data_IF_030450551942
#
_entry.id   IF_030450551942
#
_cell.length_a   1.000
_cell.length_b   1.000
_cell.length_c   1.000
_cell.angle_alpha   90.00
_cell.angle_beta   90.00
_cell.angle_gamma   90.00
#
_symmetry.space_group_name_H-M   'P 1'
#
loop_
_entity.id
_entity.type
_entity.pdbx_description
1 polymer ?
#
# COMPACT_ATOMS: atom_id res chain seq x y z
N UNK A 1 13.23 29.47 -41.80
CA UNK A 1 13.74 27.71 -40.71
C UNK A 1 12.33 27.93 -39.83
N UNK A 2 11.59 26.78 -39.79
CA UNK A 2 10.26 26.67 -38.53
C UNK A 2 11.32 25.99 -37.33
N UNK A 3 11.97 26.80 -36.38
CA UNK A 3 12.36 26.50 -34.87
C UNK A 3 10.91 25.77 -33.70
N UNK A 4 11.09 24.42 -34.37
CA UNK A 4 10.00 23.64 -33.00
C UNK A 4 10.44 23.61 -31.90
N UNK A 5 9.74 24.62 -30.97
CA UNK A 5 10.09 24.44 -29.37
C UNK A 5 9.77 23.26 -29.06
N UNK A 6 10.46 21.97 -28.75
CA UNK A 6 10.05 21.03 -27.78
C UNK A 6 10.62 21.13 -26.47
N UNK A 7 10.12 21.78 -25.06
CA UNK A 7 10.44 21.75 -23.67
C UNK A 7 8.88 21.51 -23.11
N UNK A 8 8.45 20.69 -22.95
CA UNK A 8 7.28 20.21 -22.30
C UNK A 8 7.26 19.13 -21.80
N UNK A 9 8.29 18.17 -21.79
CA UNK A 9 7.72 16.54 -22.03
C UNK A 9 7.89 16.34 -20.00
N UNK A 10 8.34 17.15 -19.43
CA UNK A 10 8.46 16.42 -17.85
C UNK A 10 7.54 16.82 -17.09
N UNK A 11 6.55 17.21 -17.40
CA UNK A 11 5.55 18.13 -15.88
C UNK A 11 4.09 16.74 -16.10
N UNK A 12 3.88 16.61 -17.25
CA UNK A 12 2.78 15.66 -18.17
C UNK A 12 2.50 14.46 -17.06
N UNK A 13 3.64 13.88 -17.23
CA UNK A 13 3.77 12.52 -16.15
C UNK A 13 3.64 12.56 -14.82
N UNK A 14 4.28 13.32 -14.00
CA UNK A 14 3.42 13.51 -12.51
C UNK A 14 2.14 14.38 -12.42
N UNK A 15 1.13 15.25 -13.46
CA UNK A 15 0.07 15.58 -13.61
C UNK A 15 -0.81 14.24 -13.40
N UNK A 16 -0.01 13.07 -14.57
CA UNK A 16 -1.39 12.68 -14.30
C UNK A 16 -1.14 11.24 -13.75
N UNK A 17 0.23 10.77 -13.14
CA UNK A 17 -0.13 10.23 -11.39
C UNK A 17 -0.99 10.70 -10.41
N UNK A 18 -1.08 12.02 -10.17
CA UNK A 18 -1.07 12.97 -9.37
C UNK A 18 -3.06 12.72 -9.55
N UNK A 19 -3.25 12.93 -11.02
CA UNK A 19 -4.46 12.70 -11.20
C UNK A 19 -5.80 11.56 -11.02
N UNK A 20 -4.78 10.61 -11.50
CA UNK A 20 -5.14 8.81 -11.08
C UNK A 20 -5.41 9.00 -9.66
N UNK A 21 -4.44 9.38 -8.93
CA UNK A 21 -4.57 9.55 -7.23
C UNK A 21 -5.50 10.13 -6.70
N UNK A 22 -6.07 11.58 -7.34
CA UNK A 22 -6.79 12.26 -6.60
C UNK A 22 -8.03 11.60 -7.06
N UNK A 23 -8.32 10.86 -8.21
CA UNK A 23 -9.43 9.59 -8.47
C UNK A 23 -9.73 8.91 -7.61
N UNK A 24 -9.15 7.99 -7.39
CA UNK A 24 -8.97 6.74 -6.74
C UNK A 24 -9.17 7.47 -5.66
N UNK A 25 -8.70 8.60 -4.85
CA UNK A 25 -9.50 8.89 -3.37
C UNK A 25 -10.61 9.41 -3.52
N UNK A 26 -10.77 10.42 -4.28
CA UNK A 26 -12.77 10.34 -4.79
C UNK A 26 -13.47 9.24 -4.28
N UNK A 27 -12.81 8.43 -4.81
CA UNK A 27 -13.67 6.80 -5.12
C UNK A 27 -13.46 5.91 -4.29
N UNK A 28 -12.69 6.21 -3.01
CA UNK A 28 -12.79 5.28 -1.76
C UNK A 28 -12.93 5.68 -0.63
N UNK A 29 -13.79 4.76 0.45
CA UNK A 29 -14.13 4.97 1.61
C UNK A 29 -12.12 5.80 2.29
N UNK A 30 -12.16 7.03 2.77
CA UNK A 30 -10.93 7.35 3.52
C UNK A 30 -10.37 6.52 4.58
N UNK A 31 -9.00 5.74 4.54
CA UNK A 31 -8.38 5.37 4.93
C UNK A 31 -8.17 5.98 7.01
N UNK A 32 -8.66 5.45 7.86
CA UNK A 32 -8.24 5.67 9.12
C UNK A 32 -6.97 5.32 9.61
N UNK A 33 -6.06 6.57 9.86
CA UNK A 33 -4.58 6.25 9.80
C UNK A 33 -4.46 7.03 11.61
N UNK A 34 -3.49 5.80 12.01
CA UNK A 34 -2.76 6.14 13.45
C UNK A 34 -1.05 5.36 13.09
N UNK A 35 -0.03 6.91 14.11
CA UNK A 35 0.88 6.61 13.84
C UNK A 35 1.09 7.50 13.09
N UNK A 36 2.63 7.08 12.55
CA UNK A 36 3.73 8.44 12.13
C UNK A 36 3.95 7.60 10.69
N UNK A 37 2.87 7.94 9.43
CA UNK A 37 3.32 7.98 8.27
C UNK A 37 4.30 8.99 7.60
N UNK A 38 4.95 8.17 6.32
CA UNK A 38 5.85 9.70 5.39
C UNK A 38 4.57 9.97 4.53
N UNK A 39 4.47 10.83 3.90
CA UNK A 39 3.88 11.04 2.38
C UNK A 39 3.84 9.65 1.85
N UNK A 40 4.85 9.04 1.88
CA UNK A 40 5.23 8.16 0.59
C UNK A 40 4.74 6.70 1.15
N UNK A 41 4.69 6.79 2.52
CA UNK A 41 4.22 5.15 2.94
C UNK A 41 2.60 5.15 3.37
N UNK A 42 2.35 6.66 3.28
CA UNK A 42 0.66 6.83 3.65
C UNK A 42 0.09 6.54 1.84
N UNK A 43 0.94 7.26 0.93
CA UNK A 43 0.13 7.04 -0.23
C UNK A 43 -0.14 5.75 -1.14
N UNK A 44 1.01 4.76 -0.53
CA UNK A 44 1.18 3.43 -0.91
C UNK A 44 0.74 2.44 -0.59
N UNK A 45 0.40 2.73 1.18
CA UNK A 45 -1.00 1.86 1.91
C UNK A 45 -2.17 1.87 1.47
N UNK A 46 -2.73 3.32 0.79
CA UNK A 46 -3.92 3.68 0.43
C UNK A 46 -4.33 3.40 -1.03
N UNK A 47 -3.32 3.25 -1.93
CA UNK A 47 -3.31 2.87 -3.41
C UNK A 47 -3.29 1.05 -2.78
N UNK A 48 -3.17 0.49 -1.91
CA UNK A 48 -3.04 -1.34 -1.63
C UNK A 48 -4.05 -1.48 -1.19
N UNK A 49 -4.92 -0.87 -0.11
CA UNK A 49 -6.29 -1.10 0.31
C UNK A 49 -7.23 -0.85 -1.06
N UNK A 50 -7.08 0.15 -1.44
CA UNK A 50 -8.13 0.46 -2.55
C UNK A 50 -7.62 -0.30 -4.04
N UNK A 51 -5.85 -1.39 -4.10
CA UNK A 51 -6.41 -2.25 -4.99
C UNK A 51 -6.99 -3.26 -5.08
N UNK A 52 -6.76 -4.12 -3.80
CA UNK A 52 -7.46 -5.03 -3.15
C UNK A 52 -9.02 -4.57 -2.80
N UNK A 53 -9.88 -3.70 -2.27
CA UNK A 53 -11.05 -3.43 -2.67
C UNK A 53 -11.53 -3.35 -4.17
N UNK A 54 -11.14 -3.08 -4.90
CA UNK A 54 -11.34 -3.16 -6.58
C UNK A 54 -11.02 -4.20 -6.64
N UNK A 55 -10.50 -5.56 -6.35
CA UNK A 55 -10.56 -6.43 -6.81
C UNK A 55 -9.56 -6.96 -8.22
N UNK A 56 -8.42 -5.81 -8.77
CA UNK A 56 -7.57 -6.07 -9.67
C UNK A 56 -6.17 -6.36 -9.77
N UNK A 57 -5.81 -7.65 -9.41
CA UNK A 57 -5.27 -8.53 -9.57
C UNK A 57 -3.62 -7.64 -9.80
N UNK A 58 -3.74 -7.34 -11.21
CA UNK A 58 -2.58 -7.09 -11.88
C UNK A 58 -2.07 -5.34 -11.43
N UNK A 59 -3.09 -4.73 -11.18
CA UNK A 59 -2.79 -3.54 -10.62
C UNK A 59 -2.19 -3.50 -9.35
N UNK A 60 -2.76 -4.52 -8.42
CA UNK A 60 -2.33 -4.40 -6.80
C UNK A 60 -0.92 -5.19 -7.18
N UNK A 61 -0.72 -5.97 -7.35
CA UNK A 61 1.18 -6.65 -7.97
C UNK A 61 1.58 -5.83 -8.50
N UNK A 62 1.19 -4.97 -9.01
CA UNK A 62 2.08 -3.47 -9.32
C UNK A 62 2.82 -2.70 -8.89
N UNK A 63 2.17 -2.73 -7.59
CA UNK A 63 2.79 -2.47 -6.56
C UNK A 63 3.80 -2.68 -5.57
N UNK A 64 4.12 -3.74 -6.33
CA UNK A 64 5.09 -4.37 -5.79
C UNK A 64 6.27 -4.45 -5.58
N UNK A 65 7.36 -4.55 -4.83
CA UNK A 65 8.86 -4.33 -4.58
C UNK A 65 9.47 -5.38 -6.12
N UNK A 66 10.18 -4.01 -6.93
CA UNK A 66 10.74 -5.30 -7.69
C UNK A 66 12.15 -5.90 -7.35
N UNK A 67 12.28 -6.28 -6.10
CA UNK A 67 13.13 -7.21 -5.94
C UNK A 67 12.81 -8.38 -5.04
N UNK A 68 11.36 -8.62 -5.31
CA UNK A 68 10.78 -9.88 -4.60
C UNK A 68 10.87 -10.70 -5.66
N UNK A 69 10.67 -12.24 -5.04
CA UNK A 69 10.74 -13.63 -5.48
C UNK A 69 10.26 -13.59 -6.83
N UNK A 70 8.95 -13.13 -7.32
CA UNK A 70 8.29 -13.03 -8.69
C UNK A 70 7.10 -13.72 -7.67
N UNK A 71 6.96 -13.67 -6.28
CA UNK A 71 5.15 -13.54 -5.70
C UNK A 71 3.84 -13.27 -6.16
N UNK A 72 4.30 -11.74 -6.68
CA UNK A 72 3.72 -10.77 -6.20
C UNK A 72 2.21 -10.44 -6.70
N UNK A 73 2.10 -11.46 -8.06
CA UNK A 73 0.70 -12.20 -9.20
C UNK A 73 -0.02 -12.89 -7.85
N UNK A 74 0.43 -13.96 -7.28
CA UNK A 74 -0.35 -14.69 -6.35
C UNK A 74 -0.58 -14.33 -4.99
N UNK A 75 0.35 -13.27 -4.46
CA UNK A 75 0.15 -13.00 -3.78
C UNK A 75 -1.07 -11.96 -3.42
N UNK A 76 -0.86 -11.08 -4.39
CA UNK A 76 -2.48 -10.35 -5.05
C UNK A 76 -3.85 -10.60 -5.09
N UNK A 77 -3.91 -12.05 -5.78
CA UNK A 77 -4.72 -12.63 -5.73
C UNK A 77 -5.57 -13.38 -4.28
N UNK A 78 -4.22 -13.75 -3.56
CA UNK A 78 -4.52 -14.33 -2.38
C UNK A 78 -5.39 -13.03 -1.29
N UNK A 79 -4.48 -12.10 -1.10
CA UNK A 79 -4.64 -10.61 -0.80
C UNK A 79 -6.11 -10.18 -1.16
N UNK A 80 -6.59 -10.07 -2.50
CA UNK A 80 -7.78 -9.88 -2.85
C UNK A 80 -9.06 -11.03 -2.70
N UNK A 81 -8.66 -12.18 -2.23
CA UNK A 81 -9.87 -13.38 -2.03
C UNK A 81 -10.15 -13.30 -0.66
N UNK A 82 -8.60 -12.89 0.32
CA UNK A 82 -8.87 -13.02 1.70
C UNK A 82 -9.48 -11.72 2.53
N UNK A 83 -9.32 -10.43 1.65
CA UNK A 83 -9.37 -8.81 2.47
C UNK A 83 -10.37 -8.52 1.04
N UNK A 84 -11.00 -8.66 0.33
CA UNK A 84 -11.82 -7.79 -0.54
C UNK A 84 -13.14 -6.90 -0.16
N UNK A 85 -13.47 -8.05 0.67
CA UNK A 85 -14.73 -7.45 1.77
C UNK A 85 -14.38 -6.49 2.34
N UNK A 86 -13.53 -6.77 3.35
CA UNK A 86 -13.11 -5.84 4.22
C UNK A 86 -12.51 -4.53 3.53
N UNK A 87 -11.96 -4.35 2.56
CA UNK A 87 -10.93 -3.25 2.00
C UNK A 87 -12.12 -2.36 1.33
N UNK A 88 -13.19 -2.73 0.71
CA UNK A 88 -14.54 -2.52 0.70
C UNK A 88 -14.75 -1.29 1.85
N UNK A 89 -14.65 -1.76 2.87
CA UNK A 89 -15.29 -1.05 3.75
C UNK A 89 -14.44 -0.33 4.71
N UNK A 90 -15.09 0.01 6.25
CA UNK A 90 -14.04 0.90 6.84
C UNK A 90 -12.84 0.39 7.04
N UNK A 91 -11.52 1.10 7.04
CA UNK A 91 -10.27 0.16 7.03
C UNK A 91 -9.08 1.25 7.95
N UNK A 92 -8.58 1.10 8.83
CA UNK A 92 -7.40 1.72 9.58
C UNK A 92 -6.20 1.63 9.68
N UNK A 93 -5.22 2.37 8.75
CA UNK A 93 -3.90 1.61 9.07
C UNK A 93 -3.07 2.17 10.21
N UNK A 94 -2.53 1.27 10.70
CA UNK A 94 -1.64 2.03 12.23
C UNK A 94 -0.16 1.34 10.96
N UNK A 95 0.51 2.65 11.47
CA UNK A 95 2.10 2.60 10.97
C UNK A 95 3.34 2.56 11.95
N UNK A 96 4.21 1.76 12.52
CA UNK A 96 4.82 1.25 12.99
C UNK A 96 5.85 1.85 13.20
N UNK A 97 6.91 2.57 13.68
CA UNK A 97 8.21 2.70 14.05
C UNK A 97 8.50 4.01 12.66
N UNK A 98 9.55 4.52 12.68
CA UNK A 98 9.68 5.86 11.91
C UNK A 98 9.72 5.48 10.33
N UNK A 99 9.30 5.55 9.83
CA UNK A 99 8.95 5.14 8.04
C UNK A 99 9.15 6.31 6.99
N UNK A 100 10.91 6.29 7.49
CA UNK A 100 11.76 6.98 6.28
C UNK A 100 12.12 6.71 4.95
N UNK A 101 12.31 5.06 5.64
CA UNK A 101 12.87 4.31 4.31
C UNK A 101 12.09 2.78 4.11
N UNK A 102 11.51 2.10 5.68
CA UNK A 102 10.44 1.03 5.59
C UNK A 102 10.21 1.51 6.92
N UNK A 103 8.50 1.10 6.30
CA UNK A 103 7.52 0.76 7.87
C UNK A 103 6.72 -0.02 7.42
N UNK A 104 6.17 -0.70 8.97
CA UNK A 104 5.45 -1.70 8.92
C UNK A 104 3.82 -0.77 9.21
N UNK A 105 2.68 -1.81 8.73
CA UNK A 105 1.88 -1.52 8.08
C UNK A 105 1.16 -2.09 8.89
N UNK A 106 -0.02 -2.14 9.85
CA UNK A 106 -1.47 -2.78 10.14
C UNK A 106 -2.05 -2.25 9.66
N UNK A 107 -3.26 -3.47 8.96
CA UNK A 107 -4.50 -3.19 8.61
C UNK A 107 -5.42 -4.10 9.40
N UNK A 108 -6.44 -2.91 9.81
CA UNK A 108 -7.31 -3.25 10.26
C UNK A 108 -9.01 -3.35 9.33
N UNK A 109 -9.52 -4.51 9.32
CA UNK A 109 -10.78 -4.03 8.17
C UNK A 109 -11.97 -4.32 8.97
N UNK A 110 -12.58 -3.39 9.15
CA UNK A 110 -13.55 -3.35 10.27
C UNK A 110 -14.73 -4.21 10.20
N UNK A 111 -15.06 -4.29 8.57
CA UNK A 111 -16.37 -5.13 8.49
C UNK A 111 -16.25 -6.63 8.41
N UNK A 112 -15.03 -6.94 8.20
CA UNK A 112 -14.90 -8.47 8.79
C UNK A 112 -13.94 -9.00 9.51
N UNK A 113 -13.46 -8.55 10.70
CA UNK A 113 -12.54 -8.26 11.87
C UNK A 113 -11.50 -8.82 11.39
N UNK A 114 -10.97 -8.44 10.28
CA UNK A 114 -9.60 -8.96 9.38
C UNK A 114 -8.71 -8.03 10.28
N UNK A 115 -7.34 -8.82 9.83
CA UNK A 115 -6.16 -7.96 10.08
C UNK A 115 -4.84 -8.37 9.07
N UNK A 116 -4.51 -7.37 8.30
CA UNK A 116 -3.45 -7.74 7.84
C UNK A 116 -2.27 -6.35 8.18
N UNK A 117 -1.20 -7.46 8.32
CA UNK A 117 0.39 -6.85 8.29
C UNK A 117 0.88 -6.63 6.86
N UNK A 118 1.48 -5.32 6.50
CA UNK A 118 2.09 -4.99 5.34
C UNK A 118 3.35 -4.78 5.45
N UNK A 119 4.52 -4.80 4.74
CA UNK A 119 5.68 -3.89 4.91
C UNK A 119 5.48 -3.02 3.43
N UNK A 120 5.60 -1.84 3.51
CA UNK A 120 5.97 -0.96 2.57
C UNK A 120 7.60 0.08 2.77
N UNK A 121 7.89 0.00 1.87
CA UNK A 121 9.63 0.69 1.53
C UNK A 121 10.22 1.52 0.54
N UNK A 122 10.74 2.39 0.61
CA UNK A 122 11.03 3.73 -0.81
C UNK A 122 12.30 2.76 -1.12
N UNK A 123 11.99 2.72 -2.59
CA UNK A 123 12.85 2.43 -3.82
C UNK A 123 13.40 3.85 -4.53
N UNK A 124 14.40 3.50 -5.06
CA UNK A 124 14.90 4.74 -5.91
C UNK A 124 14.63 4.35 -7.55
N UNK A 125 13.59 5.36 -8.10
CA UNK A 125 13.71 4.58 -9.54
C UNK A 125 14.11 6.48 -10.60
N UNK A 126 15.05 5.80 -11.38
CA UNK A 126 15.21 7.57 -11.89
C UNK A 126 15.74 8.42 -10.87
N UNK A 127 15.96 8.19 -10.04
CA UNK A 127 16.49 9.63 -8.88
C UNK A 127 15.03 9.85 -8.14
N UNK A 128 14.43 9.40 -8.00
CA UNK A 128 13.05 9.36 -7.35
C UNK A 128 12.62 8.69 -6.51
N UNK A 129 12.40 8.58 -5.29
CA UNK A 129 11.86 7.78 -4.38
C UNK A 129 10.14 7.57 -4.57
N UNK A 130 10.06 6.26 -4.98
CA UNK A 130 8.91 5.33 -4.89
C UNK A 130 8.94 4.57 -4.28
N UNK A 131 7.59 4.95 -3.59
CA UNK A 131 7.19 3.45 -2.68
C UNK A 131 6.55 2.33 -3.09
N UNK A 132 6.90 0.98 -2.45
CA UNK A 132 6.48 -0.37 -2.71
C UNK A 132 5.73 -1.17 -2.14
N UNK A 133 5.07 -2.10 -1.52
CA UNK A 133 5.02 -3.25 -0.84
C UNK A 133 5.54 -4.56 -0.88
N UNK A 134 5.84 -4.92 0.15
CA UNK A 134 6.68 -6.17 -0.18
C UNK A 134 5.21 -7.39 -0.18
N UNK A 135 5.54 -7.93 -1.60
CA UNK A 135 4.26 -8.88 -1.99
C UNK A 135 5.14 -10.06 -2.06
N UNK A 136 5.36 -11.22 -1.07
CA UNK A 136 6.25 -12.62 -1.10
C UNK A 136 5.17 -13.78 0.12
N UNK A 137 3.92 -13.89 -0.62
CA UNK A 137 2.82 -14.77 0.73
C UNK A 137 2.07 -15.46 -0.20
N UNK A 138 2.86 -16.44 -1.44
CA UNK A 138 1.97 -17.06 -2.31
C UNK A 138 1.20 -17.95 -2.04
N UNK A 139 1.14 -18.21 -0.78
CA UNK A 139 -0.31 -19.03 -0.40
C UNK A 139 -1.21 -18.27 0.37
N UNK A 140 -2.51 -18.71 0.41
CA UNK A 140 -3.71 -18.15 1.11
C UNK A 140 -3.07 -18.18 2.62
N UNK A 141 -2.16 -19.24 3.32
CA UNK A 141 -2.24 -19.68 4.98
C UNK A 141 -1.17 -18.41 4.99
N UNK A 142 -0.40 -17.94 4.31
CA UNK A 142 1.12 -16.64 4.44
C UNK A 142 0.37 -15.23 4.62
N UNK A 143 -0.83 -15.29 2.86
CA UNK A 143 -1.54 -14.07 3.00
C UNK A 143 -2.45 -13.60 4.42
N UNK A 144 -2.98 -14.56 4.76
CA UNK A 144 -3.70 -14.37 6.11
C UNK A 144 -2.96 -14.77 7.45
N UNK A 145 -1.43 -14.57 7.15
CA UNK A 145 -0.72 -15.22 8.53
C UNK A 145 -0.82 -13.29 9.46
N UNK A 146 -0.84 -13.84 10.64
CA UNK A 146 -0.55 -12.46 11.45
C UNK A 146 0.87 -13.19 12.66
N UNK A 147 1.70 -12.06 12.57
CA UNK A 147 2.64 -12.34 13.35
C UNK A 147 2.22 -11.78 15.09
N UNK A 148 2.73 -12.57 16.54
CA UNK A 148 2.20 -12.86 17.27
C UNK A 148 2.19 -11.23 18.59
N UNK A 149 2.89 -10.28 17.58
CA UNK A 149 3.06 -8.99 18.29
C UNK A 149 2.06 -8.10 17.51
N UNK A 150 1.18 -8.41 16.41
CA UNK A 150 0.41 -7.52 16.04
C UNK A 150 -1.25 -7.40 17.02
N UNK A 151 -1.50 -5.87 17.61
CA UNK A 151 -2.32 -5.83 18.44
C UNK A 151 -3.57 -5.80 17.84
N UNK A 152 -4.41 -6.03 18.68
CA UNK A 152 -5.84 -6.64 18.55
C UNK A 152 -6.75 -5.55 17.64
N UNK A 153 -6.07 -4.12 18.44
CA UNK A 153 -6.91 -3.24 18.58
C UNK A 153 -6.12 -1.62 17.88
N UNK A 154 -6.45 -0.92 16.60
CA UNK A 154 -5.39 -0.09 16.33
C UNK A 154 -5.16 1.20 17.96
N UNK A 155 -3.93 1.53 17.77
CA UNK A 155 -3.39 2.43 19.13
C UNK A 155 -3.13 1.73 19.84
N UNK A 156 -3.47 0.23 20.60
CA UNK A 156 -2.86 -0.62 21.26
C UNK A 156 -1.36 -0.16 22.08
N UNK A 157 -0.41 -0.10 20.83
CA UNK A 157 1.00 0.51 21.06
C UNK A 157 2.04 1.38 21.12
N UNK A 158 0.51 2.41 21.33
CA UNK A 158 1.22 3.49 20.59
C UNK A 158 2.37 3.87 19.00
N UNK A 159 1.67 2.70 18.22
CA UNK A 159 2.83 3.14 17.57
C UNK A 159 3.97 2.16 17.17
N UNK A 160 4.57 1.98 18.24
CA UNK A 160 5.62 0.97 18.43
C UNK A 160 5.54 -0.42 18.38
N UNK A 161 6.74 -1.01 17.80
CA UNK A 161 7.07 -2.46 17.74
C UNK A 161 7.30 -2.75 19.17
N UNK A 162 6.93 -4.12 19.67
CA UNK A 162 7.22 -4.37 20.30
C UNK A 162 8.85 -5.26 20.78
N UNK A 163 9.79 -4.62 20.93
CA UNK A 163 10.78 -5.62 20.25
C UNK A 163 11.15 -6.54 22.02
#
# INVERSE_FOLDING_TARGET
MLAVGMLTACSSAYDAEDVAYAGDYGSHPPLGVVGYPSTGSLGITQQVVWRIADGKVGELASLADKDGNGASEKTAENWITAFGKGARGKVTAEFYDEGSLRQEVVLYLHETDQIKQIQVRATSAKGKDIWRVIMDEPSPEEATALHPWVPKKPGELGSKTVR
#
